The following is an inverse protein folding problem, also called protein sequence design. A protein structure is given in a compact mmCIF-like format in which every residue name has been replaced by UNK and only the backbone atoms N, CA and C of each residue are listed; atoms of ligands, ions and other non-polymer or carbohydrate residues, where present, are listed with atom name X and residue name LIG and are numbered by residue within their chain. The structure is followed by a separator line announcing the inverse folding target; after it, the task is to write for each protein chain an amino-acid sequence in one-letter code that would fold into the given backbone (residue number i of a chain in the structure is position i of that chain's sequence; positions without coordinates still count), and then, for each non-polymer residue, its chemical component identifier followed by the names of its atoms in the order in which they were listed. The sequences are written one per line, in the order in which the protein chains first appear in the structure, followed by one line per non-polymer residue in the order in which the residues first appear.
data_IF_506943990914
#
_entry.id   IF_506943990914
#
_cell.length_a   1.000
_cell.length_b   1.000
_cell.length_c   1.000
_cell.angle_alpha   90.00
_cell.angle_beta   90.00
_cell.angle_gamma   90.00
#
_symmetry.space_group_name_H-M   'P 1'
#
loop_
_entity.id
_entity.type
_entity.pdbx_description
1 polymer ?
#
# COMPACT_ATOMS: atom_id res chain seq x y z
N UNK A 1 -5.07 14.99 -7.51
CA UNK A 1 -4.74 13.74 -7.02
C UNK A 1 -6.30 12.60 -6.89
N UNK A 2 -7.45 13.33 -6.49
CA UNK A 2 -8.52 12.46 -5.98
C UNK A 2 -9.00 11.80 -7.29
N UNK A 3 -8.98 12.17 -8.90
CA UNK A 3 -9.55 11.32 -9.56
C UNK A 3 -8.58 10.29 -10.12
N UNK A 4 -7.80 9.33 -9.81
CA UNK A 4 -7.29 8.35 -9.84
C UNK A 4 -7.71 6.96 -9.30
N UNK A 5 -8.40 7.09 -7.95
CA UNK A 5 -8.87 6.49 -7.16
C UNK A 5 -10.50 5.40 -8.27
N UNK A 6 -10.75 6.48 -8.31
CA UNK A 6 -12.57 5.20 -9.06
C UNK A 6 -11.75 4.54 -10.43
N UNK A 7 -10.91 5.06 -11.30
CA UNK A 7 -10.22 4.20 -12.15
C UNK A 7 -9.33 2.90 -11.89
N UNK A 8 -9.02 3.05 -10.29
CA UNK A 8 -8.38 2.63 -9.69
C UNK A 8 -9.16 0.67 -9.30
N UNK A 9 -10.44 1.78 -8.81
CA UNK A 9 -11.72 0.77 -8.29
C UNK A 9 -11.91 0.09 -9.08
N UNK A 10 -12.10 0.87 -10.40
CA UNK A 10 -12.92 -0.29 -11.55
C UNK A 10 -11.64 -1.13 -12.60
N UNK A 11 -10.47 -0.93 -12.03
CA UNK A 11 -9.27 -1.60 -13.08
C UNK A 11 -9.87 -2.98 -12.22
N UNK A 12 -9.96 -2.79 -10.43
CA UNK A 12 -9.84 -3.69 -9.73
C UNK A 12 -11.07 -4.45 -9.91
N UNK A 13 -12.56 -4.00 -9.76
CA UNK A 13 -13.85 -4.64 -9.93
C UNK A 13 -14.00 -5.74 -11.23
N UNK A 14 -13.22 -5.23 -12.19
CA UNK A 14 -13.90 -5.09 -13.98
C UNK A 14 -12.68 -7.24 -13.64
N UNK A 15 -12.37 -7.49 -12.82
CA UNK A 15 -11.49 -8.70 -12.95
C UNK A 15 -12.39 -9.56 -11.46
N UNK A 16 -12.20 -9.19 -10.67
CA UNK A 16 -12.73 -9.64 -9.55
C UNK A 16 -14.00 -10.26 -9.17
N UNK A 17 -15.08 -10.60 -10.21
CA UNK A 17 -16.28 -11.24 -10.56
C UNK A 17 -16.27 -12.59 -9.87
N UNK A 18 -15.18 -12.75 -8.76
CA UNK A 18 -15.57 -14.11 -8.72
C UNK A 18 -15.00 -14.72 -7.31
N UNK A 19 -14.27 -13.95 -6.36
CA UNK A 19 -13.84 -14.88 -5.41
C UNK A 19 -13.42 -13.73 -4.08
N UNK A 20 -14.64 -13.46 -2.92
CA UNK A 20 -14.80 -13.12 -1.93
C UNK A 20 -13.70 -13.03 -1.27
N UNK A 21 -12.96 -13.81 -1.31
CA UNK A 21 -11.79 -13.82 0.22
C UNK A 21 -10.43 -13.40 -0.80
N UNK A 22 -10.69 -13.32 -1.96
CA UNK A 22 -9.61 -11.92 -2.77
C UNK A 22 -9.61 -10.63 -1.73
N UNK A 23 -10.40 -10.21 -2.45
CA UNK A 23 -11.73 -8.86 -2.01
C UNK A 23 -11.21 -8.53 -0.72
N UNK A 24 -11.39 -9.60 -0.20
CA UNK A 24 -11.32 -9.58 1.53
C UNK A 24 -9.84 -9.40 1.94
N UNK A 25 -9.30 -9.75 1.41
CA UNK A 25 -7.03 -9.90 2.03
C UNK A 25 -6.96 -8.31 1.15
N UNK A 26 -7.26 -8.12 -0.14
CA UNK A 26 -6.98 -6.10 -0.34
C UNK A 26 -7.58 -5.67 0.82
N UNK A 27 -8.77 -5.89 1.44
CA UNK A 27 -9.05 -4.78 1.98
C UNK A 27 -8.38 -4.91 3.79
N UNK A 28 -8.32 -6.00 3.63
CA UNK A 28 -7.44 -6.23 5.04
C UNK A 28 -5.87 -5.56 4.82
N UNK A 29 -4.87 -5.62 3.47
CA UNK A 29 -4.17 -4.80 3.24
C UNK A 29 -4.17 -3.44 3.49
N UNK A 30 -5.11 -3.11 3.05
CA UNK A 30 -5.24 -1.53 2.96
C UNK A 30 -5.82 -0.90 4.15
N UNK A 31 -6.31 -1.60 5.41
CA UNK A 31 -6.58 -1.21 6.90
C UNK A 31 -4.99 -1.71 7.38
N UNK A 32 -4.27 -2.46 7.36
CA UNK A 32 -2.98 -2.59 7.47
C UNK A 32 -2.16 -1.45 7.45
N UNK A 33 -2.00 -1.05 6.14
CA UNK A 33 -1.50 0.11 5.44
C UNK A 33 -2.09 1.13 6.31
N UNK A 34 -3.39 1.42 6.30
CA UNK A 34 -4.17 2.67 7.15
C UNK A 34 -3.04 2.88 8.30
N UNK A 35 -3.22 1.55 8.98
CA UNK A 35 -2.25 1.63 10.63
C UNK A 35 -1.35 1.62 10.64
N UNK A 36 -0.59 1.32 9.64
CA UNK A 36 0.43 1.27 9.48
C UNK A 36 1.09 3.03 9.37
N UNK A 37 0.22 4.31 8.49
CA UNK A 37 0.05 5.11 8.55
C UNK A 37 0.01 6.12 10.07
N UNK A 38 -1.18 5.75 10.57
CA UNK A 38 -1.61 6.14 11.96
C UNK A 38 -0.27 5.91 12.70
N UNK A 39 0.26 4.67 13.09
CA UNK A 39 1.13 4.22 14.00
C UNK A 39 2.69 5.13 13.55
N UNK A 40 2.92 5.47 12.87
CA UNK A 40 3.64 6.52 12.25
C UNK A 40 4.07 7.98 12.66
N UNK A 41 3.16 8.12 13.53
CA UNK A 41 2.94 9.28 14.35
C UNK A 41 3.18 9.39 15.82
N UNK A 42 2.97 8.06 16.35
CA UNK A 42 3.75 7.37 17.69
C UNK A 42 5.36 6.74 17.62
N UNK A 43 5.22 5.95 16.76
CA UNK A 43 6.35 5.24 16.26
C UNK A 43 7.36 4.98 14.71
N UNK A 44 7.46 6.35 14.39
CA UNK A 44 8.39 6.90 12.71
C UNK A 44 8.30 5.12 12.36
N UNK A 45 9.44 4.70 12.78
CA UNK A 45 10.20 3.86 12.13
C UNK A 45 9.35 2.38 12.10
N UNK A 46 8.85 2.08 12.87
CA UNK A 46 7.56 0.62 12.95
C UNK A 46 6.95 1.06 11.75
N UNK A 47 6.05 2.09 11.88
CA UNK A 47 5.03 2.98 11.25
C UNK A 47 5.83 2.85 9.23
N UNK A 48 6.53 3.20 9.32
CA UNK A 48 7.19 3.52 7.98
C UNK A 48 7.39 2.29 7.39
N UNK A 49 8.15 0.79 7.97
CA UNK A 49 8.38 -0.24 8.00
C UNK A 49 6.75 -0.98 7.49
N UNK A 50 5.89 -0.75 8.18
CA UNK A 50 4.47 -1.53 8.06
C UNK A 50 3.70 -0.79 6.85
N UNK A 51 4.30 0.43 6.16
CA UNK A 51 3.50 1.26 5.17
C UNK A 51 4.26 0.28 3.92
N UNK A 52 5.73 0.57 4.07
CA UNK A 52 6.56 -0.07 3.15
C UNK A 52 6.18 -1.77 2.84
N UNK A 53 6.15 -2.77 3.95
CA UNK A 53 5.72 -3.75 3.61
C UNK A 53 4.39 -3.99 3.27
N UNK A 54 3.44 -3.28 3.81
CA UNK A 54 1.88 -3.46 2.91
C UNK A 54 2.05 -2.68 1.86
N UNK A 55 2.59 -1.70 1.15
CA UNK A 55 2.70 -1.78 -0.43
C UNK A 55 3.48 -2.64 -1.13
N UNK A 56 4.36 -3.32 -0.78
CA UNK A 56 4.82 -4.62 -1.29
C UNK A 56 3.54 -5.46 -1.30
N UNK A 57 2.99 -5.97 -0.49
CA UNK A 57 2.07 -6.86 -0.70
C UNK A 57 0.65 -6.28 -1.60
N UNK A 58 0.34 -5.36 -0.96
CA UNK A 58 -0.74 -5.02 -2.11
C UNK A 58 -0.43 -4.70 -3.41
N UNK A 59 0.90 -4.64 -3.64
CA UNK A 59 1.04 -4.89 -5.67
C UNK A 59 1.50 -5.76 -5.71
N UNK A 60 1.78 -6.83 -5.23
CA UNK A 60 2.19 -8.03 -5.24
C UNK A 60 1.00 -8.59 -5.56
N UNK A 61 -0.05 -8.63 -4.51
CA UNK A 61 -1.45 -8.93 -4.73
C UNK A 61 -2.33 -8.67 -6.08
N UNK A 62 -2.21 -7.48 -6.30
CA UNK A 62 -2.36 -6.78 -7.29
C UNK A 62 -2.13 -6.75 -8.59
N UNK A 63 -0.47 -7.18 -9.00
CA UNK A 63 -0.05 -8.11 -9.81
C UNK A 63 -0.39 -9.26 -9.85
N UNK A 64 -0.79 -10.37 -9.07
CA UNK A 64 -0.93 -12.05 -9.14
C UNK A 64 -2.76 -11.90 -9.60
N UNK A 65 -3.34 -11.25 -9.01
CA UNK A 65 -4.74 -10.81 -9.78
C UNK A 65 -4.76 -10.32 -11.13
N UNK A 66 -4.23 -9.36 -11.49
CA UNK A 66 -4.52 -8.67 -12.76
C UNK A 66 -3.60 -9.29 -13.87
N UNK A 67 -2.59 -10.02 -13.43
CA UNK A 67 -1.51 -10.39 -14.45
C UNK A 67 -1.25 -9.02 -15.41
N UNK A 68 -1.31 -8.19 -14.65
CA UNK A 68 -1.24 -6.65 -15.19
C UNK A 68 0.50 -5.88 -14.85
N UNK A 69 1.13 -5.92 -15.74
CA UNK A 69 2.77 -4.84 -15.38
C UNK A 69 2.23 -3.67 -15.37
N UNK A 70 1.44 -3.20 -15.29
CA UNK A 70 1.26 -1.35 -14.73
C UNK A 70 0.40 -1.40 -13.71
N UNK A 71 0.34 -2.64 -12.38
CA UNK A 71 -0.05 -2.53 -11.47
C UNK A 71 1.09 -2.21 -10.37
N UNK A 72 2.40 -2.22 -10.74
CA UNK A 72 3.73 -2.48 -10.46
C UNK A 72 4.16 -0.63 -10.17
N UNK A 73 3.28 0.08 -11.42
CA UNK A 73 2.79 1.54 -10.90
C UNK A 73 2.25 1.90 -10.24
N UNK A 74 1.78 1.13 -8.70
CA UNK A 74 1.01 1.65 -7.44
C UNK A 74 2.00 1.35 -6.32
N UNK A 75 3.13 0.49 -6.88
CA UNK A 75 4.07 0.49 -5.74
C UNK A 75 4.98 1.46 -5.20
N UNK A 76 5.28 2.55 -6.43
CA UNK A 76 5.93 3.94 -6.25
C UNK A 76 4.90 4.51 -5.33
N UNK A 77 3.41 5.55 -5.46
CA UNK A 77 3.47 6.31 -4.56
C UNK A 77 2.94 5.99 -3.14
N UNK A 78 2.71 4.38 -3.08
CA UNK A 78 2.34 3.60 -2.01
C UNK A 78 3.42 3.32 -1.01
N UNK A 79 4.76 2.86 -1.47
CA UNK A 79 6.09 2.46 -0.79
C UNK A 79 6.35 4.24 -0.68
N UNK A 80 6.66 5.26 -1.26
CA UNK A 80 7.20 6.84 -1.46
C UNK A 80 6.77 7.23 -0.08
N UNK A 81 5.48 6.98 1.09
CA UNK A 81 4.80 7.81 2.18
C UNK A 81 6.38 6.74 3.16
N UNK A 82 6.18 5.34 3.10
CA UNK A 82 6.96 4.69 3.73
C UNK A 82 7.97 5.05 4.03
N UNK A 83 9.09 5.02 2.87
CA UNK A 83 10.59 5.38 2.69
C UNK A 83 10.37 7.03 3.05
N UNK A 84 9.69 7.84 2.85
CA UNK A 84 9.78 9.27 3.69
C UNK A 84 9.97 9.16 5.31
N UNK A 85 9.23 8.54 5.91
CA UNK A 85 9.16 8.02 7.11
C UNK A 85 10.41 7.22 7.96
N UNK A 86 10.98 6.41 6.72
CA UNK A 86 11.99 5.48 7.46
C UNK A 86 13.01 6.81 7.51
N UNK A 87 13.56 7.43 6.32
CA UNK A 87 14.33 8.40 6.00
C UNK A 87 14.24 9.42 7.17
N UNK A 88 13.20 10.18 7.55
CA UNK A 88 12.94 10.69 8.50
C UNK A 88 13.30 10.25 10.02
N UNK A 89 12.94 8.85 10.03
CA UNK A 89 13.29 8.17 11.54
C UNK A 89 15.00 8.03 11.55
N UNK A 90 15.42 7.46 10.44
CA UNK A 90 16.89 7.33 10.58
C UNK A 90 17.97 8.91 11.07
N UNK A 91 17.46 10.07 10.12
CA UNK A 91 17.69 11.31 10.38
C UNK A 91 17.91 11.68 11.75
N UNK A 92 16.20 11.65 12.76
CA UNK A 92 16.13 11.63 13.83
C UNK A 92 17.12 10.55 14.84
N UNK A 93 17.49 9.60 14.59
CA UNK A 93 18.64 8.96 14.99
C UNK A 93 19.97 9.26 15.69
N UNK A 94 20.29 10.11 13.83
CA UNK A 94 21.61 10.33 14.13
C UNK A 94 21.98 12.06 14.53
N UNK A 95 20.59 12.40 14.90
CA UNK A 95 20.92 13.85 16.08
C UNK A 95 20.85 13.17 17.85
#
# INVERSE_FOLDING_TARGET
MLFMVPEFIALLSKETAGNEGWTLLFYLLSIAYGCGFLISFRKVGLGGLLLVISSILITLYAFIDSNSWMVLLLFIPLSFSGILFLIYWKKKQNK
#
